data_IF_538249585016
#
_entry.id   IF_538249585016
#
_cell.length_a   1.000
_cell.length_b   1.000
_cell.length_c   1.000
_cell.angle_alpha   90.00
_cell.angle_beta   90.00
_cell.angle_gamma   90.00
#
_symmetry.space_group_name_H-M   'P 1'
#
loop_
_entity.id
_entity.type
_entity.pdbx_description
1 polymer ?
#
# COMPACT_ATOMS: atom_id res chain seq x y z
N UNK A 1 2.28 -20.59 11.09
CA UNK A 1 2.67 -20.60 9.50
C UNK A 1 1.39 -19.53 9.06
N UNK A 2 1.92 -18.51 8.54
CA UNK A 2 1.19 -17.33 7.91
C UNK A 2 0.11 -18.58 7.16
N UNK A 3 -1.14 -17.95 7.64
CA UNK A 3 -2.76 -18.84 6.81
C UNK A 3 -3.14 -18.11 5.21
N UNK A 4 -2.55 -16.82 5.08
CA UNK A 4 -3.20 -16.53 3.41
C UNK A 4 -1.93 -16.90 2.66
N UNK A 5 -1.24 -17.97 2.97
CA UNK A 5 -0.14 -18.73 1.29
C UNK A 5 -0.61 -19.70 1.17
N UNK A 6 -0.52 -19.54 -0.27
CA UNK A 6 -0.16 -20.99 -1.00
C UNK A 6 1.28 -21.94 -0.89
N UNK A 7 1.11 -22.57 0.00
CA UNK A 7 3.07 -22.85 0.01
C UNK A 7 3.80 -23.60 -1.22
N UNK A 8 2.46 -24.12 -1.73
CA UNK A 8 2.40 -25.13 -3.07
C UNK A 8 3.14 -23.73 -3.89
N UNK A 9 2.74 -22.65 -4.14
CA UNK A 9 3.07 -21.84 -5.12
C UNK A 9 4.50 -20.94 -4.59
N UNK A 10 5.13 -21.50 -3.60
CA UNK A 10 6.36 -20.71 -3.32
C UNK A 10 7.57 -21.12 -3.68
N UNK A 11 8.14 -20.59 -4.74
CA UNK A 11 9.64 -20.28 -5.16
C UNK A 11 10.82 -20.70 -4.30
N UNK A 12 10.52 -19.94 -3.08
CA UNK A 12 11.71 -19.94 -1.98
C UNK A 12 11.41 -19.07 -0.59
N UNK A 13 12.45 -19.43 0.25
CA UNK A 13 11.78 -19.21 1.88
C UNK A 13 13.72 -18.52 1.68
N UNK A 14 13.35 -17.28 2.00
CA UNK A 14 14.99 -16.93 2.58
C UNK A 14 14.79 -16.56 4.25
N UNK A 15 16.01 -16.97 5.00
CA UNK A 15 16.05 -16.87 6.41
C UNK A 15 17.34 -15.56 6.46
N UNK A 16 16.82 -14.56 7.14
CA UNK A 16 17.48 -13.11 6.97
C UNK A 16 18.04 -12.97 8.45
N UNK A 17 19.23 -12.66 9.19
CA UNK A 17 19.55 -12.35 10.08
C UNK A 17 19.15 -10.50 10.60
N UNK A 18 18.67 -9.87 10.60
CA UNK A 18 18.11 -8.44 10.89
C UNK A 18 17.64 -8.17 12.19
N UNK A 19 18.19 -7.17 12.75
CA UNK A 19 18.07 -6.66 14.11
C UNK A 19 18.58 -7.28 15.11
N UNK A 20 19.05 -8.59 15.25
CA UNK A 20 19.68 -9.60 16.35
C UNK A 20 18.04 -10.83 16.51
N UNK A 21 17.50 -10.72 15.34
CA UNK A 21 16.45 -11.86 14.81
C UNK A 21 16.62 -12.45 13.32
N UNK A 22 15.93 -13.33 13.52
CA UNK A 22 15.53 -14.29 11.85
C UNK A 22 14.47 -13.51 11.68
N UNK A 23 14.80 -13.20 9.93
CA UNK A 23 13.27 -12.99 9.49
C UNK A 23 12.88 -13.68 8.31
N UNK A 24 11.81 -14.19 7.95
CA UNK A 24 11.41 -15.68 7.01
C UNK A 24 10.79 -14.58 5.62
N UNK A 25 11.60 -14.48 5.13
CA UNK A 25 10.69 -14.04 3.72
C UNK A 25 10.11 -15.24 2.00
N UNK A 26 8.68 -15.38 2.07
CA UNK A 26 8.72 -16.19 1.55
C UNK A 26 8.22 -15.61 0.15
N UNK A 27 8.89 -15.64 -1.20
CA UNK A 27 8.61 -15.54 -2.01
C UNK A 27 7.79 -16.65 -3.06
N UNK A 28 6.78 -16.22 -3.93
CA UNK A 28 6.05 -16.39 -4.71
C UNK A 28 6.36 -15.61 -6.27
N UNK A 29 5.51 -16.22 -7.55
CA UNK A 29 5.25 -15.73 -8.42
C UNK A 29 4.18 -15.30 -7.96
N UNK A 30 3.55 -13.83 -8.32
CA UNK A 30 2.11 -13.43 -8.82
C UNK A 30 1.84 -13.33 -10.31
N UNK A 31 1.22 -13.83 -10.28
CA UNK A 31 0.37 -12.91 -11.83
C UNK A 31 0.15 -11.58 -11.52
N UNK A 32 -0.11 -10.65 -12.39
CA UNK A 32 -0.28 -9.25 -11.88
C UNK A 32 -1.44 -9.15 -13.35
N UNK A 33 -2.57 -8.71 -12.67
CA UNK A 33 -3.31 -8.75 -13.14
C UNK A 33 -3.86 -7.82 -14.37
N UNK A 34 -4.09 -8.23 -15.28
CA UNK A 34 -3.60 -7.66 -16.73
C UNK A 34 -4.65 -6.66 -16.64
N UNK A 35 -3.96 -5.15 -16.76
CA UNK A 35 -4.72 -3.48 -16.29
C UNK A 35 -6.26 -3.88 -16.69
N UNK A 36 -6.86 -3.86 -15.57
CA UNK A 36 -8.46 -3.63 -15.47
C UNK A 36 -8.43 -2.98 -17.00
N UNK A 37 -9.95 -3.46 -17.64
CA UNK A 37 -10.45 -2.52 -18.78
C UNK A 37 -10.87 -1.19 -18.18
N UNK A 38 -10.17 -0.48 -17.82
CA UNK A 38 -10.50 1.08 -17.52
C UNK A 38 -11.08 1.75 -18.51
N UNK A 39 -12.14 3.04 -18.28
CA UNK A 39 -12.78 3.82 -19.25
C UNK A 39 -11.59 4.93 -19.30
N UNK A 40 -10.35 5.55 -19.79
CA UNK A 40 -9.57 6.51 -20.11
C UNK A 40 -9.79 8.09 -20.40
N UNK A 41 -11.28 8.25 -19.83
CA UNK A 41 -11.95 9.21 -19.75
C UNK A 41 -11.97 9.61 -18.40
N UNK A 42 -12.29 8.32 -17.84
CA UNK A 42 -12.10 8.40 -16.43
C UNK A 42 -11.08 9.14 -15.51
N UNK A 43 -10.70 9.92 -15.03
CA UNK A 43 -9.38 10.62 -14.14
C UNK A 43 -10.06 11.14 -12.51
N UNK A 44 -8.72 10.58 -12.16
CA UNK A 44 -8.47 10.80 -10.36
C UNK A 44 -7.24 11.44 -10.36
N UNK A 45 -8.23 12.69 -10.04
CA UNK A 45 -7.30 14.11 -9.42
C UNK A 45 -6.89 13.38 -7.81
N UNK A 46 -6.03 13.61 -7.38
CA UNK A 46 -5.17 12.97 -5.90
C UNK A 46 -4.26 14.60 -5.23
N UNK A 47 -5.03 14.95 -4.86
CA UNK A 47 -4.11 16.51 -3.93
C UNK A 47 -4.07 16.07 -2.43
N UNK A 48 -2.09 16.38 -1.71
CA UNK A 48 -1.83 16.17 -0.80
C UNK A 48 -2.08 17.43 0.62
N UNK A 49 -2.73 17.84 1.16
CA UNK A 49 -2.87 18.63 2.13
C UNK A 49 -2.10 18.49 3.07
N UNK A 50 -2.15 20.07 3.82
CA UNK A 50 -2.15 20.17 5.39
C UNK A 50 -2.91 19.30 6.50
N UNK A 51 -3.98 19.21 6.10
CA UNK A 51 -5.21 18.50 7.57
C UNK A 51 -5.50 17.60 7.23
N UNK A 52 -6.10 17.70 5.87
CA UNK A 52 -6.17 16.17 5.22
C UNK A 52 -5.11 15.44 4.81
N UNK A 53 -4.41 14.06 4.42
CA UNK A 53 -3.46 13.55 3.71
C UNK A 53 -3.87 13.52 2.20
N UNK A 54 -4.75 13.25 2.18
CA UNK A 54 -5.23 13.15 0.42
C UNK A 54 -6.85 13.83 0.55
N UNK A 55 -7.02 14.81 -0.55
CA UNK A 55 -8.17 14.90 -0.99
C UNK A 55 -8.20 14.85 -2.18
N UNK A 56 -8.97 13.98 -2.81
CA UNK A 56 -9.53 13.37 -3.96
C UNK A 56 -10.76 13.63 -4.63
N UNK A 57 -10.65 13.43 -5.66
CA UNK A 57 -11.94 14.04 -6.55
C UNK A 57 -11.95 13.07 -8.08
N UNK A 58 -12.97 13.10 -8.58
CA UNK A 58 -12.99 11.97 -9.91
C UNK A 58 -13.69 13.57 -10.86
N UNK A 59 -13.74 12.90 -12.06
CA UNK A 59 -14.33 13.50 -13.34
C UNK A 59 -16.13 12.74 -13.29
N UNK A 60 -16.10 11.52 -12.75
CA UNK A 60 -17.41 10.92 -12.40
C UNK A 60 -18.20 11.38 -11.33
N UNK A 61 -17.87 12.50 -10.68
CA UNK A 61 -18.75 13.15 -9.64
C UNK A 61 -18.64 12.49 -7.81
N UNK A 62 -17.54 11.45 -7.97
CA UNK A 62 -17.16 10.96 -6.70
C UNK A 62 -16.08 11.47 -5.75
N UNK A 63 -15.57 11.62 -4.66
CA UNK A 63 -15.16 12.71 -4.04
C UNK A 63 -14.57 11.46 -2.44
N UNK A 64 -13.02 11.69 -2.31
CA UNK A 64 -12.62 11.27 -0.95
C UNK A 64 -11.39 12.43 -0.03
N UNK A 65 -11.61 12.00 1.47
CA UNK A 65 -10.96 12.38 2.20
C UNK A 65 -10.19 11.47 2.56
N UNK A 66 -8.64 11.24 3.12
CA UNK A 66 -8.23 10.90 3.68
C UNK A 66 -7.63 11.95 5.13
N UNK A 67 -8.00 11.53 6.24
CA UNK A 67 -7.61 12.14 7.79
C UNK A 67 -5.72 12.25 7.51
N UNK A 68 -5.48 13.10 7.71
CA UNK A 68 -4.03 13.12 8.10
C UNK A 68 -3.80 13.40 9.35
N UNK A 69 -4.11 13.78 10.35
CA UNK A 69 -4.33 14.19 12.16
C UNK A 69 -3.39 13.14 12.67
N UNK A 70 -4.12 11.57 12.49
CA UNK A 70 -3.48 10.30 12.74
C UNK A 70 -1.93 10.10 12.35
N UNK A 71 -1.62 10.39 10.91
CA UNK A 71 -0.16 10.12 10.48
C UNK A 71 0.78 11.34 11.11
N UNK A 72 0.38 12.30 11.12
CA UNK A 72 1.15 13.69 11.61
C UNK A 72 0.91 13.59 13.20
N UNK A 73 0.40 13.34 14.16
CA UNK A 73 0.63 12.94 15.73
C UNK A 73 1.31 11.45 15.44
N UNK A 74 1.63 10.70 14.70
CA UNK A 74 2.71 9.24 14.54
C UNK A 74 4.14 10.16 14.33
N UNK A 75 3.70 10.76 13.27
CA UNK A 75 5.46 11.24 13.14
C UNK A 75 5.57 12.44 13.63
N UNK A 76 5.40 12.69 14.37
CA UNK A 76 5.93 13.94 15.66
C UNK A 76 7.02 14.20 15.87
N UNK A 77 7.38 12.68 16.14
CA UNK A 77 8.77 12.63 17.03
C UNK A 77 9.94 12.97 15.36
N UNK A 78 9.82 12.13 14.47
CA UNK A 78 10.73 11.97 13.58
C UNK A 78 10.56 13.09 12.46
N UNK A 79 9.85 14.63 12.25
CA UNK A 79 9.74 16.00 12.09
C UNK A 79 9.85 16.81 12.98
N UNK A 80 11.10 17.01 13.36
CA UNK A 80 11.66 18.20 14.26
C UNK A 80 11.76 19.15 13.11
#
# INVERSE_FOLDING_TARGET
MPSNLEFSSLKELRILPINRCFTQEFIYEKEIVVKPLLNQDNVLGIDHGLNNWLTCISNVGTSLIVDGKQIKSMNRTCNK
#
